data_IF_741808185555
#
_entry.id   IF_741808185555
#
_cell.length_a   1.000
_cell.length_b   1.000
_cell.length_c   1.000
_cell.angle_alpha   90.00
_cell.angle_beta   90.00
_cell.angle_gamma   90.00
#
_symmetry.space_group_name_H-M   'P 1'
#
loop_
_entity.id
_entity.type
_entity.pdbx_description
1 polymer ?
#
# COMPACT_ATOMS: atom_id res chain seq x y z
N UNK A 1 3.68 32.65 -67.64
CA UNK A 1 4.02 33.82 -67.67
C UNK A 1 4.24 33.74 -69.50
N UNK A 2 4.72 33.13 -70.18
CA UNK A 2 4.45 32.62 -71.41
C UNK A 2 3.44 32.52 -72.20
N UNK A 3 2.26 31.76 -71.87
CA UNK A 3 0.89 31.84 -71.85
C UNK A 3 0.25 33.35 -73.02
N UNK A 4 0.92 34.42 -72.04
CA UNK A 4 0.13 35.62 -72.10
C UNK A 4 0.96 36.22 -73.45
N UNK A 5 2.26 36.09 -73.38
CA UNK A 5 3.17 37.03 -74.77
C UNK A 5 2.79 36.44 -75.98
N UNK A 6 2.21 35.16 -76.25
CA UNK A 6 1.62 34.33 -77.60
C UNK A 6 0.73 34.94 -77.39
N UNK A 7 -0.34 35.22 -77.02
CA UNK A 7 -2.09 35.62 -77.10
C UNK A 7 -1.91 36.95 -77.65
N UNK A 8 -0.66 37.80 -77.19
CA UNK A 8 -0.67 39.09 -77.45
C UNK A 8 0.47 39.31 -79.18
N UNK A 9 0.78 38.34 -79.31
CA UNK A 9 1.08 38.48 -80.78
C UNK A 9 0.18 37.73 -81.40
N UNK A 10 -0.68 36.79 -81.27
CA UNK A 10 -1.36 36.34 -81.97
C UNK A 10 -2.86 37.77 -82.13
N UNK A 11 -3.02 38.51 -81.23
CA UNK A 11 -3.78 39.86 -81.40
C UNK A 11 -3.25 40.67 -82.26
N UNK A 12 -1.72 41.09 -82.51
CA UNK A 12 -1.19 41.80 -82.82
C UNK A 12 -1.60 41.38 -85.03
N UNK A 13 -0.84 40.28 -84.99
CA UNK A 13 -0.80 39.74 -86.54
C UNK A 13 -2.86 39.62 -86.97
N UNK A 14 -3.89 39.23 -86.04
CA UNK A 14 -4.79 38.80 -86.72
C UNK A 14 -6.11 40.30 -86.04
N UNK A 15 -5.87 41.26 -85.95
CA UNK A 15 -6.22 42.11 -85.45
C UNK A 15 -7.92 41.94 -85.21
N UNK A 16 -8.38 40.66 -84.48
CA UNK A 16 -9.64 40.44 -83.89
C UNK A 16 -9.74 40.40 -82.32
N UNK A 17 -10.62 40.87 -82.13
CA UNK A 17 -10.78 40.57 -80.62
C UNK A 17 -11.45 38.89 -80.29
N UNK A 18 -11.19 37.82 -79.62
CA UNK A 18 -12.23 36.79 -79.41
C UNK A 18 -13.46 36.93 -78.74
N UNK A 19 -14.59 36.64 -79.79
CA UNK A 19 -15.80 36.73 -79.39
C UNK A 19 -15.61 36.33 -77.57
N UNK A 20 -16.76 36.71 -77.14
CA UNK A 20 -17.19 36.70 -75.92
C UNK A 20 -17.97 35.19 -75.12
N UNK A 21 -18.02 34.33 -76.16
CA UNK A 21 -18.25 33.11 -76.28
C UNK A 21 -17.00 32.08 -75.75
N UNK A 22 -15.94 32.28 -76.61
CA UNK A 22 -14.61 31.78 -76.35
C UNK A 22 -14.25 31.84 -74.61
N UNK A 23 -14.32 33.03 -74.22
CA UNK A 23 -13.81 33.54 -72.79
C UNK A 23 -14.49 32.98 -71.48
N UNK A 24 -16.25 32.56 -72.63
CA UNK A 24 -16.88 31.81 -70.84
C UNK A 24 -16.45 30.13 -71.10
N UNK A 25 -16.26 30.09 -72.17
CA UNK A 25 -15.68 28.18 -72.19
C UNK A 25 -15.03 28.08 -71.77
N UNK A 26 -13.54 28.80 -71.39
CA UNK A 26 -12.63 29.29 -70.96
C UNK A 26 -12.60 29.01 -68.96
N UNK A 27 -13.80 29.76 -68.87
CA UNK A 27 -13.72 30.08 -67.36
C UNK A 27 -15.17 29.03 -66.70
N UNK A 28 -15.87 27.94 -67.56
CA UNK A 28 -15.90 27.27 -67.14
C UNK A 28 -15.05 25.58 -67.12
N UNK A 29 -13.96 25.98 -67.61
CA UNK A 29 -13.18 24.49 -67.72
C UNK A 29 -12.43 24.75 -66.19
N UNK A 30 -11.89 26.26 -66.12
CA UNK A 30 -11.39 26.70 -64.99
C UNK A 30 -11.92 26.37 -63.69
N UNK A 31 -13.48 27.11 -63.57
CA UNK A 31 -14.71 26.80 -62.39
C UNK A 31 -14.62 24.98 -61.94
N UNK A 32 -14.91 24.07 -63.36
CA UNK A 32 -14.49 22.73 -63.06
C UNK A 32 -13.66 22.03 -62.70
N UNK A 33 -12.43 22.50 -62.74
CA UNK A 33 -11.04 21.90 -61.73
C UNK A 33 -11.07 22.66 -60.18
N UNK A 34 -11.60 23.75 -60.59
CA UNK A 34 -11.62 24.24 -59.05
C UNK A 34 -12.52 23.71 -58.26
N UNK A 35 -13.77 23.23 -58.62
CA UNK A 35 -14.94 22.25 -58.13
C UNK A 35 -14.22 20.83 -57.59
N UNK A 36 -13.85 19.63 -58.31
CA UNK A 36 -12.82 18.69 -58.64
C UNK A 36 -12.31 18.63 -57.26
N UNK A 37 -10.92 19.85 -57.47
CA UNK A 37 -10.33 20.00 -56.33
C UNK A 37 -11.08 20.66 -54.72
N UNK A 38 -11.89 20.75 -55.00
CA UNK A 38 -12.57 20.72 -53.43
C UNK A 38 -13.65 20.04 -52.81
N UNK A 39 -13.58 18.80 -53.94
CA UNK A 39 -14.30 17.99 -53.24
C UNK A 39 -13.15 16.54 -53.16
N UNK A 40 -12.21 16.87 -53.69
CA UNK A 40 -10.67 16.10 -53.10
C UNK A 40 -10.45 16.22 -52.01
N UNK A 41 -10.47 17.88 -51.45
CA UNK A 41 -10.10 18.38 -50.39
C UNK A 41 -11.17 18.24 -49.55
N UNK A 42 -12.54 17.71 -49.41
CA UNK A 42 -13.40 17.50 -48.81
C UNK A 42 -13.72 16.15 -48.66
N UNK A 43 -13.24 15.30 -49.31
CA UNK A 43 -13.14 13.62 -49.26
C UNK A 43 -12.14 13.22 -48.21
N UNK A 44 -11.03 14.05 -48.66
CA UNK A 44 -9.89 14.02 -47.54
C UNK A 44 -10.18 14.04 -45.96
N UNK A 45 -10.58 15.48 -45.91
CA UNK A 45 -11.10 15.55 -44.52
C UNK A 45 -12.66 15.28 -44.13
N UNK A 46 -12.79 14.51 -44.96
CA UNK A 46 -14.13 13.40 -44.48
C UNK A 46 -13.19 12.09 -43.68
N UNK A 47 -12.31 11.49 -44.99
CA UNK A 47 -11.67 10.28 -44.79
C UNK A 47 -10.31 10.49 -43.22
N UNK A 48 -10.35 11.32 -43.02
CA UNK A 48 -9.20 12.20 -41.76
C UNK A 48 -9.76 11.62 -40.54
N UNK A 49 -10.65 10.49 -40.25
CA UNK A 49 -11.32 10.50 -38.65
C UNK A 49 -10.14 10.68 -37.67
N UNK A 50 -10.03 11.17 -36.79
CA UNK A 50 -9.07 11.10 -35.89
C UNK A 50 -8.67 10.32 -35.38
N UNK A 51 -7.28 9.69 -35.41
CA UNK A 51 -6.82 8.26 -35.22
C UNK A 51 -7.37 8.09 -33.72
N UNK A 52 -8.14 6.99 -33.30
CA UNK A 52 -8.48 6.50 -32.14
C UNK A 52 -7.35 5.98 -31.03
N UNK A 53 -6.12 6.10 -31.51
CA UNK A 53 -5.32 6.43 -30.75
C UNK A 53 -4.71 7.09 -29.87
N UNK A 54 -6.06 8.28 -29.74
CA UNK A 54 -6.11 9.23 -28.19
C UNK A 54 -6.57 8.21 -27.00
N UNK A 55 -7.62 7.28 -27.11
CA UNK A 55 -8.41 6.82 -26.07
C UNK A 55 -7.40 5.96 -25.90
N UNK A 56 -6.22 4.97 -26.17
CA UNK A 56 -5.89 4.03 -25.09
C UNK A 56 -4.75 4.67 -24.45
N UNK A 57 -3.97 5.68 -24.45
CA UNK A 57 -3.50 6.73 -23.82
C UNK A 57 -4.01 7.02 -22.55
N UNK A 58 -5.19 7.01 -22.06
CA UNK A 58 -5.84 7.01 -21.11
C UNK A 58 -6.37 5.62 -20.32
N UNK A 59 -6.48 5.14 -20.84
CA UNK A 59 -6.92 3.99 -20.40
C UNK A 59 -5.82 2.87 -19.18
N UNK A 60 -4.53 3.20 -20.17
CA UNK A 60 -3.33 2.66 -19.59
C UNK A 60 -3.07 3.85 -18.14
N UNK A 61 -3.14 4.99 -18.05
CA UNK A 61 -2.61 5.89 -17.29
C UNK A 61 -4.31 5.41 -15.89
N UNK A 62 -5.07 5.05 -15.96
CA UNK A 62 -6.12 4.45 -14.85
C UNK A 62 -5.96 3.42 -14.45
N UNK A 63 -5.29 2.55 -15.50
CA UNK A 63 -4.83 1.32 -14.75
C UNK A 63 -3.74 1.45 -13.74
N UNK A 64 -2.77 2.16 -14.46
CA UNK A 64 -1.50 2.24 -13.52
C UNK A 64 -1.64 2.94 -11.95
N UNK A 65 -2.64 3.94 -12.26
CA UNK A 65 -3.47 4.47 -10.37
C UNK A 65 -3.91 3.50 -9.69
N UNK A 66 -4.72 2.02 -10.15
CA UNK A 66 -4.81 1.16 -9.09
C UNK A 66 -3.08 0.25 -8.44
N UNK A 67 -2.73 -0.22 -9.55
CA UNK A 67 -1.34 -0.54 -9.13
C UNK A 67 -0.54 0.15 -8.17
N UNK A 68 -0.31 1.59 -8.11
CA UNK A 68 0.10 2.38 -7.10
C UNK A 68 -0.39 2.31 -5.60
N UNK A 69 -2.03 2.16 -5.72
CA UNK A 69 -2.71 1.97 -4.58
C UNK A 69 -2.64 0.26 -3.75
N UNK A 70 -2.86 -0.60 -4.93
CA UNK A 70 -2.59 -1.44 -4.02
C UNK A 70 -1.38 -1.50 -3.55
N UNK A 71 -0.06 -0.90 -4.47
CA UNK A 71 1.42 -1.27 -3.63
C UNK A 71 1.07 -0.05 -2.26
N UNK A 72 0.67 1.09 -2.06
CA UNK A 72 0.42 1.77 -0.99
C UNK A 72 -0.06 0.56 0.03
N UNK A 73 -1.72 0.11 -0.08
CA UNK A 73 -2.24 -1.27 0.67
C UNK A 73 -0.79 -2.42 1.10
N UNK A 74 -0.15 -2.34 0.79
CA UNK A 74 0.96 -3.49 0.87
C UNK A 74 2.17 -2.85 1.53
N UNK A 75 2.80 -1.90 1.23
CA UNK A 75 3.11 -0.86 2.13
C UNK A 75 3.13 -1.09 3.34
N UNK A 76 1.33 -0.35 3.63
CA UNK A 76 1.25 -0.30 4.69
C UNK A 76 1.15 -1.54 5.37
N UNK A 77 0.34 -2.43 4.98
CA UNK A 77 0.54 -3.57 5.64
C UNK A 77 1.81 -4.38 5.92
N UNK A 78 2.62 -4.39 5.56
CA UNK A 78 3.76 -4.80 5.98
C UNK A 78 4.24 -3.94 6.48
N UNK A 79 3.97 -2.61 6.73
CA UNK A 79 4.98 -1.30 7.79
C UNK A 79 4.54 -1.76 8.60
N UNK A 80 3.16 -1.88 9.50
CA UNK A 80 2.83 -2.23 10.24
C UNK A 80 2.65 -3.54 10.70
N UNK A 81 2.93 -4.24 10.32
CA UNK A 81 3.38 -5.84 10.13
C UNK A 81 4.80 -6.13 10.52
N UNK A 82 5.64 -5.27 10.41
CA UNK A 82 7.09 -5.53 10.40
C UNK A 82 7.64 -4.26 12.04
N UNK A 83 6.47 -3.36 11.54
CA UNK A 83 6.45 -2.58 13.11
C UNK A 83 6.38 -3.57 14.10
N UNK A 84 4.87 -4.11 13.59
CA UNK A 84 4.19 -5.27 15.20
C UNK A 84 5.58 -5.80 15.73
N UNK A 85 6.30 -6.63 14.79
CA UNK A 85 7.10 -8.10 14.59
C UNK A 85 8.15 -6.94 15.73
N UNK A 86 8.95 -5.83 14.72
CA UNK A 86 10.09 -5.08 15.75
C UNK A 86 9.80 -4.66 16.88
N UNK A 87 8.85 -4.97 17.71
CA UNK A 87 8.20 -4.02 19.14
C UNK A 87 8.59 -5.20 20.10
N UNK A 88 8.70 -6.58 19.65
CA UNK A 88 9.25 -7.39 20.72
C UNK A 88 10.38 -6.79 21.27
N UNK A 89 10.25 -7.18 22.70
CA UNK A 89 11.43 -7.32 23.63
C UNK A 89 11.75 -8.35 24.54
N UNK A 90 13.23 -8.64 24.60
CA UNK A 90 13.05 -9.51 24.99
C UNK A 90 14.25 -9.89 26.23
N UNK A 91 14.27 -9.93 26.91
CA UNK A 91 14.64 -10.31 28.10
C UNK A 91 15.40 -11.52 28.65
N UNK A 92 16.80 -11.94 28.31
CA UNK A 92 17.32 -13.35 29.15
C UNK A 92 18.19 -12.78 30.07
N UNK A 93 17.74 -14.34 31.01
CA UNK A 93 18.97 -14.16 32.11
C UNK A 93 19.90 -15.66 31.95
N UNK A 94 20.85 -15.43 31.86
CA UNK A 94 21.26 -16.72 31.55
C UNK A 94 22.64 -16.72 33.15
N UNK A 95 23.08 -16.10 34.04
CA UNK A 95 23.77 -16.88 34.79
C UNK A 95 23.74 -16.43 35.81
N UNK A 96 22.92 -14.98 36.20
CA UNK A 96 22.58 -14.29 37.79
C UNK A 96 21.40 -13.94 37.22
N UNK A 97 20.39 -13.88 37.96
CA UNK A 97 19.11 -12.87 38.59
C UNK A 97 19.11 -11.70 38.22
N UNK A 98 17.90 -10.93 37.53
CA UNK A 98 17.86 -10.13 36.49
C UNK A 98 16.30 -8.97 36.80
N UNK A 99 16.93 -8.09 37.51
CA UNK A 99 15.89 -7.10 38.28
C UNK A 99 15.30 -6.40 36.69
N UNK A 100 14.04 -6.44 35.83
CA UNK A 100 13.67 -5.93 35.08
C UNK A 100 12.58 -5.08 35.85
N UNK A 101 12.42 -3.81 35.38
CA UNK A 101 10.73 -3.00 35.18
C UNK A 101 10.05 -2.64 34.31
N UNK A 102 9.00 -3.15 34.06
CA UNK A 102 7.91 -3.46 33.18
C UNK A 102 7.40 -2.05 32.75
N UNK A 103 6.83 -1.84 31.70
CA UNK A 103 6.03 -0.36 31.70
C UNK A 103 5.13 0.05 32.42
N UNK A 104 4.24 -0.84 32.85
CA UNK A 104 3.33 -0.93 33.48
C UNK A 104 3.90 -0.30 35.47
N UNK A 105 4.90 -0.29 35.06
CA UNK A 105 5.58 0.02 37.01
C UNK A 105 5.78 -1.54 37.94
N UNK A 106 5.21 -2.28 37.43
CA UNK A 106 5.66 -3.88 37.43
C UNK A 106 6.89 -4.38 37.66
N UNK A 107 7.52 -5.17 38.63
CA UNK A 107 8.87 -5.44 38.51
C UNK A 107 8.58 -6.45 38.60
N UNK A 108 10.22 -7.23 37.94
CA UNK A 108 10.04 -8.73 37.61
C UNK A 108 11.54 -9.01 38.15
N UNK A 109 11.73 -9.81 38.96
CA UNK A 109 12.95 -10.52 39.44
C UNK A 109 12.84 -11.75 38.42
N UNK A 110 13.48 -11.98 37.07
CA UNK A 110 14.22 -13.41 36.43
C UNK A 110 15.40 -13.82 36.77
N UNK A 111 14.63 -15.51 37.11
CA UNK A 111 16.05 -16.29 37.71
C UNK A 111 16.77 -16.88 36.75
N UNK A 112 17.78 -17.53 37.19
CA UNK A 112 18.92 -18.08 35.52
C UNK A 112 17.80 -18.62 35.06
N UNK A 113 18.62 -19.34 33.73
CA UNK A 113 18.19 -19.57 32.34
C UNK A 113 17.29 -19.58 31.97
N UNK A 114 16.37 -17.71 32.48
CA UNK A 114 15.02 -17.78 32.01
C UNK A 114 15.10 -16.78 30.87
N UNK A 115 13.91 -16.47 30.32
CA UNK A 115 13.67 -15.22 29.00
C UNK A 115 12.22 -15.17 29.51
N UNK A 116 12.00 -13.78 29.20
CA UNK A 116 10.91 -12.92 29.62
C UNK A 116 10.94 -12.31 28.08
N UNK A 117 9.84 -12.40 27.32
CA UNK A 117 9.43 -11.63 26.25
C UNK A 117 8.13 -10.89 26.22
N UNK A 118 8.27 -9.79 26.11
CA UNK A 118 6.62 -8.64 25.75
C UNK A 118 6.50 -7.73 24.03
N UNK A 119 5.58 -7.97 23.94
CA UNK A 119 5.29 -6.69 22.36
C UNK A 119 4.97 -5.13 23.31
N UNK A 120 5.78 -4.10 22.96
CA UNK A 120 5.70 -2.81 23.41
C UNK A 120 4.25 -2.31 22.82
N UNK A 121 3.79 -2.50 21.59
CA UNK A 121 2.34 -2.49 21.20
C UNK A 121 1.09 -2.57 21.45
N UNK A 122 1.57 -4.43 22.18
CA UNK A 122 0.47 -5.19 22.56
C UNK A 122 0.16 -4.57 23.85
N UNK A 123 1.14 -4.06 24.47
CA UNK A 123 1.18 -3.77 25.93
C UNK A 123 0.56 -2.50 26.61
N UNK A 124 0.23 -1.25 25.60
CA UNK A 124 -0.85 -0.76 25.54
C UNK A 124 -2.58 -1.32 25.36
N UNK A 125 -2.89 -2.25 24.97
CA UNK A 125 -3.98 -2.92 24.67
C UNK A 125 -3.91 -4.09 26.06
N UNK A 126 -3.20 -5.44 26.21
CA UNK A 126 -2.63 -5.93 27.16
C UNK A 126 -1.82 -5.94 28.22
N UNK A 127 -1.59 -6.13 28.89
CA UNK A 127 -0.55 -6.26 29.83
C UNK A 127 -0.03 -8.28 29.74
N UNK A 128 0.26 -8.61 28.63
CA UNK A 128 0.67 -9.94 28.26
C UNK A 128 1.73 -10.21 28.32
N UNK A 129 2.57 -10.90 28.49
CA UNK A 129 4.21 -11.40 28.39
C UNK A 129 4.08 -12.47 28.04
N UNK A 130 5.15 -13.17 27.93
CA UNK A 130 5.68 -14.85 27.92
C UNK A 130 7.17 -14.67 28.50
N UNK A 131 6.81 -15.58 29.43
CA UNK A 131 8.21 -16.41 30.19
C UNK A 131 8.29 -18.29 29.55
N UNK A 132 9.48 -18.33 29.44
CA UNK A 132 10.17 -19.46 29.42
C UNK A 132 11.34 -19.92 30.95
N UNK A 133 10.94 -20.38 31.76
CA UNK A 133 11.73 -20.47 33.05
C UNK A 133 11.58 -20.49 34.35
N UNK A 134 11.98 -19.40 35.08
CA UNK A 134 11.12 -19.00 36.52
C UNK A 134 11.48 -17.47 36.77
N UNK A 135 10.01 -17.19 37.07
CA UNK A 135 10.37 -15.63 36.96
C UNK A 135 8.92 -15.28 38.92
N UNK A 136 9.71 -14.11 39.65
CA UNK A 136 9.32 -13.29 40.51
C UNK A 136 8.71 -12.51 39.86
N UNK A 137 7.22 -11.99 39.94
CA UNK A 137 6.21 -11.08 39.38
C UNK A 137 5.90 -10.24 40.56
N UNK A 138 6.37 -9.03 40.87
CA UNK A 138 5.57 -8.18 41.51
C UNK A 138 4.95 -6.84 41.02
N UNK A 139 3.16 -7.25 40.90
CA UNK A 139 2.07 -6.69 39.65
C UNK A 139 2.13 -5.49 40.30
N UNK A 140 1.68 -4.41 39.75
CA UNK A 140 1.09 -3.25 40.08
C UNK A 140 -0.23 -3.81 40.17
N UNK A 141 -1.51 -3.09 40.95
CA UNK A 141 -2.75 -3.14 40.57
C UNK A 141 -3.76 -2.52 39.88
N UNK A 142 -4.19 -3.20 38.47
CA UNK A 142 -4.43 -2.54 37.97
C UNK A 142 -5.34 -3.48 36.89
N UNK A 143 -5.48 -3.24 35.46
CA UNK A 143 -6.02 -3.95 34.14
C UNK A 143 -5.22 -5.75 34.56
N UNK A 144 -5.97 -6.52 33.86
CA UNK A 144 -5.67 -7.80 33.72
C UNK A 144 -4.23 -7.89 33.43
N UNK A 145 -3.03 -8.82 34.09
CA UNK A 145 -2.03 -9.10 33.91
C UNK A 145 -1.72 -10.69 33.06
N UNK A 146 -1.61 -10.63 31.99
CA UNK A 146 -1.39 -12.42 31.97
C UNK A 146 0.34 -12.91 31.92
N UNK A 147 1.14 -13.73 31.81
CA UNK A 147 1.82 -15.01 32.26
C UNK A 147 1.79 -15.85 30.97
N UNK A 148 2.15 -16.24 29.95
CA UNK A 148 1.97 -16.94 29.26
C UNK A 148 3.43 -17.94 29.15
N UNK A 149 3.03 -19.40 29.20
CA UNK A 149 3.62 -20.30 29.50
C UNK A 149 4.02 -21.23 28.30
N UNK A 150 4.62 -22.42 28.10
CA UNK A 150 4.27 -23.44 27.24
C UNK A 150 3.52 -24.18 28.41
N UNK A 151 3.45 -24.60 29.49
CA UNK A 151 2.26 -25.15 30.32
C UNK A 151 0.95 -24.75 30.65
N UNK A 152 1.31 -22.90 30.22
CA UNK A 152 -0.34 -22.90 30.58
C UNK A 152 -0.33 -21.20 30.58
N UNK A 153 -1.69 -20.35 31.03
CA UNK A 153 -1.10 -19.00 31.16
C UNK A 153 -1.71 -18.86 32.32
N UNK A 154 -1.06 -18.19 33.21
CA UNK A 154 -1.32 -17.35 34.58
C UNK A 154 -1.90 -15.73 34.63
N UNK A 155 -3.02 -15.39 35.23
CA UNK A 155 -3.66 -14.32 35.61
C UNK A 155 -3.64 -14.11 36.33
N UNK A 156 -3.68 -12.18 36.49
CA UNK A 156 -3.99 -11.78 38.12
C UNK A 156 -4.11 -10.15 37.87
N UNK A 157 -4.83 -9.83 38.32
CA UNK A 157 -4.97 -8.27 38.68
C UNK A 157 -4.01 -7.10 39.55
N UNK A 158 -3.15 -7.68 40.25
CA UNK A 158 -2.21 -6.95 41.16
C UNK A 158 -1.99 -8.12 42.24
N UNK A 159 -0.74 -8.92 42.31
CA UNK A 159 -0.10 -9.89 42.95
C UNK A 159 1.39 -10.00 43.38
N UNK A 160 1.79 -10.53 44.18
CA UNK A 160 2.71 -10.71 44.14
C UNK A 160 3.31 -12.33 44.19
N UNK A 161 3.56 -13.08 43.33
CA UNK A 161 3.77 -14.49 43.29
C UNK A 161 4.64 -15.18 42.24
N UNK A 162 5.12 -16.19 42.66
CA UNK A 162 6.14 -17.00 41.75
C UNK A 162 6.09 -18.13 40.46
N UNK A 163 6.61 -17.79 39.29
CA UNK A 163 5.93 -18.78 38.55
C UNK A 163 7.28 -19.55 38.32
N UNK A 164 7.51 -21.15 38.20
CA UNK A 164 8.16 -22.00 37.92
C UNK A 164 7.83 -22.82 36.89
N UNK A 165 8.89 -22.55 35.35
CA UNK A 165 8.04 -23.39 34.79
C UNK A 165 9.36 -24.62 34.34
N UNK A 166 9.11 -26.10 34.64
CA UNK A 166 10.07 -26.90 33.90
C UNK A 166 8.98 -28.18 32.98
N UNK A 167 9.43 -27.85 31.80
CA UNK A 167 9.13 -28.89 30.42
C UNK A 167 7.52 -27.95 30.46
N UNK A 168 6.83 -29.11 30.29
CA UNK A 168 5.17 -28.59 30.58
C UNK A 168 4.58 -28.83 31.98
N UNK A 169 5.32 -28.85 32.70
CA UNK A 169 4.84 -28.46 34.07
C UNK A 169 5.15 -26.76 34.75
N UNK A 170 4.07 -26.57 35.14
CA UNK A 170 4.13 -25.12 36.07
C UNK A 170 3.61 -24.98 37.25
N UNK A 171 4.72 -24.52 38.52
CA UNK A 171 4.39 -24.48 39.97
C UNK A 171 4.56 -22.87 39.93
N UNK A 172 3.07 -22.10 40.48
CA UNK A 172 2.99 -21.12 40.68
C UNK A 172 2.62 -20.80 42.44
N UNK A 173 3.22 -20.12 42.91
CA UNK A 173 3.25 -19.75 44.57
C UNK A 173 2.94 -18.66 44.69
N UNK A 174 1.55 -17.57 45.15
CA UNK A 174 1.39 -16.88 45.33
C UNK A 174 1.49 -16.43 46.40
N UNK A 175 2.23 -14.83 47.06
CA UNK A 175 2.32 -14.35 48.25
C UNK A 175 1.39 -13.66 48.59
N UNK A 176 0.99 -12.56 47.98
CA UNK A 176 0.12 -11.79 47.83
C UNK A 176 -0.96 -11.64 46.84
N UNK A 177 -2.34 -11.63 47.24
CA UNK A 177 -3.44 -11.67 46.05
C UNK A 177 -4.13 -12.99 46.00
N UNK A 178 -4.62 -12.85 44.53
CA UNK A 178 -5.21 -13.83 43.81
C UNK A 178 -4.44 -14.09 42.23
N UNK A 179 -4.48 -15.38 42.22
CA UNK A 179 -3.57 -16.05 40.77
C UNK A 179 -4.66 -16.79 40.15
N UNK A 180 -5.08 -16.75 38.54
CA UNK A 180 -5.88 -17.24 38.20
C UNK A 180 -5.04 -18.67 37.03
N UNK A 181 -4.83 -19.48 37.06
CA UNK A 181 -3.78 -20.61 36.12
C UNK A 181 -4.89 -21.28 35.31
N UNK A 182 -4.86 -21.60 33.90
CA UNK A 182 -5.09 -21.79 33.10
C UNK A 182 -4.77 -23.13 32.42
N UNK A 183 -4.63 -23.90 32.24
CA UNK A 183 -3.93 -25.21 31.87
C UNK A 183 -4.81 -25.86 31.00
N UNK A 184 -4.19 -26.54 29.62
CA UNK A 184 -4.92 -27.45 28.91
C UNK A 184 -5.96 -28.76 29.57
N UNK A 185 -5.18 -28.74 30.82
CA UNK A 185 -6.07 -30.04 31.67
C UNK A 185 -7.02 -29.07 32.42
N UNK A 186 -6.99 -28.24 32.88
CA UNK A 186 -7.86 -27.78 33.70
C UNK A 186 -7.55 -26.17 34.12
N UNK A 187 -8.59 -25.54 35.04
CA UNK A 187 -8.07 -23.47 35.35
C UNK A 187 -7.92 -24.56 36.93
N UNK A 188 -7.41 -23.38 37.40
CA UNK A 188 -7.10 -23.39 39.03
C UNK A 188 -7.31 -21.83 39.39
N UNK A 189 -8.09 -21.50 40.73
CA UNK A 189 -7.88 -20.20 41.40
C UNK A 189 -6.77 -20.62 42.37
N UNK A 190 -5.79 -19.58 43.06
CA UNK A 190 -4.97 -19.62 44.06
C UNK A 190 -5.26 -18.43 44.96
#
# INVERSE_FOLDING_TARGET
>A
MENRKELLEQYMEDGKLPLKGELFARKSVVGGKLEEFREEKRADALTSRPNAAGRQKLIVLRSSCIYWRVAALFILLFGIGGYYYLSEEKITSEAVAVDYKLPDGSSVKLMQNSTLSYNKVSWLWGRKLNLLGSAFFDVTPGKTFTVRTEAGDVTVLGTKFLVEQEGKTITVNCEEGTVKVETPIGEQTL
#
